data_IF_940727120779
#
_entry.id   IF_940727120779
#
_cell.length_a   1.000
_cell.length_b   1.000
_cell.length_c   1.000
_cell.angle_alpha   90.00
_cell.angle_beta   90.00
_cell.angle_gamma   90.00
#
_symmetry.space_group_name_H-M   'P 1'
#
loop_
_entity.id
_entity.type
_entity.pdbx_description
1 polymer ?
#
# COMPACT_ATOMS: atom_id res chain seq x y z
N UNK A 1 -10.62 15.55 2.05
CA UNK A 1 -9.84 14.03 1.71
C UNK A 1 -9.04 14.48 0.58
N UNK A 2 -7.12 14.40 0.31
CA UNK A 2 -6.98 14.15 -0.40
C UNK A 2 -5.85 13.37 -1.24
N UNK A 3 -6.03 12.43 -1.95
CA UNK A 3 -5.48 11.06 -2.13
C UNK A 3 -4.27 11.55 -3.04
N UNK A 4 -3.27 10.61 -2.46
CA UNK A 4 -1.79 10.96 -3.93
C UNK A 4 -1.59 9.46 -4.23
N UNK A 5 -1.16 9.02 -5.54
CA UNK A 5 -0.45 7.74 -6.00
C UNK A 5 0.55 7.82 -6.50
N UNK A 6 1.11 7.12 -6.13
CA UNK A 6 2.35 6.89 -6.37
C UNK A 6 2.93 5.71 -6.60
N UNK A 7 4.12 5.38 -7.66
CA UNK A 7 4.52 4.15 -7.93
C UNK A 7 5.95 4.60 -8.50
N UNK A 8 6.97 2.97 -8.40
CA UNK A 8 8.04 3.46 -8.76
C UNK A 8 8.46 2.57 -9.75
N UNK A 9 9.60 2.72 -10.90
CA UNK A 9 9.66 1.92 -11.96
C UNK A 9 10.35 1.02 -11.87
N UNK A 10 10.14 -0.33 -12.05
CA UNK A 10 10.96 -1.57 -11.89
C UNK A 10 12.24 -1.33 -11.31
N UNK A 11 12.84 -0.63 -12.25
CA UNK A 11 14.89 -0.41 -12.04
C UNK A 11 15.05 0.43 -11.00
N UNK A 12 14.25 1.24 -10.13
CA UNK A 12 14.09 1.61 -8.88
C UNK A 12 14.04 1.12 -7.38
N UNK A 13 12.96 0.14 -7.79
CA UNK A 13 12.17 -0.33 -6.61
C UNK A 13 13.17 -1.03 -5.11
N UNK A 14 13.16 -1.21 -4.27
CA UNK A 14 13.35 -1.89 -3.13
C UNK A 14 15.33 -1.36 -3.22
N UNK A 15 15.40 -0.04 -3.93
CA UNK A 15 16.23 1.09 -3.65
C UNK A 15 16.01 1.89 -2.51
N UNK A 16 15.07 2.31 -1.70
CA UNK A 16 14.43 3.04 -0.82
C UNK A 16 13.61 3.94 -0.96
N UNK A 17 13.37 4.37 -2.64
CA UNK A 17 12.65 5.59 -3.59
C UNK A 17 11.22 5.59 -2.92
N UNK A 18 10.31 4.38 -2.94
CA UNK A 18 9.10 3.97 -1.96
C UNK A 18 8.90 4.94 -0.68
N UNK A 19 10.00 4.57 0.07
CA UNK A 19 9.92 4.89 1.60
C UNK A 19 10.27 6.78 2.00
N UNK A 20 11.58 7.18 1.05
CA UNK A 20 12.14 8.41 0.94
C UNK A 20 10.70 9.24 0.53
N UNK A 21 10.02 8.81 -0.95
CA UNK A 21 8.45 9.61 -1.09
C UNK A 21 7.45 9.61 0.04
N UNK A 22 6.93 8.32 0.57
CA UNK A 22 6.50 8.29 1.56
C UNK A 22 6.52 9.31 2.62
N UNK A 23 7.33 9.31 3.46
CA UNK A 23 8.27 9.92 4.63
C UNK A 23 7.98 11.56 4.11
N UNK A 24 8.93 11.95 3.32
CA UNK A 24 8.74 13.19 2.53
C UNK A 24 7.83 13.88 2.69
N UNK A 25 6.67 13.13 1.74
CA UNK A 25 5.18 13.74 1.58
C UNK A 25 4.64 13.85 2.46
N UNK A 26 4.81 12.92 3.61
CA UNK A 26 3.78 12.62 5.20
C UNK A 26 4.33 14.01 5.66
N UNK A 27 5.45 14.09 6.31
CA UNK A 27 6.27 15.51 6.76
C UNK A 27 5.63 16.76 6.28
N UNK A 28 5.93 16.64 4.64
CA UNK A 28 5.38 18.02 4.41
C UNK A 28 3.72 18.60 4.46
N UNK A 29 2.76 17.31 4.24
CA UNK A 29 1.55 17.30 4.87
C UNK A 29 1.29 17.76 6.06
N UNK A 30 2.10 17.10 6.93
CA UNK A 30 1.49 17.20 8.33
C UNK A 30 2.36 18.95 9.07
N UNK A 31 3.09 19.45 7.78
CA UNK A 31 4.00 21.04 8.22
C UNK A 31 2.96 22.06 7.80
N UNK A 32 1.64 21.87 6.76
CA UNK A 32 0.54 22.54 6.47
C UNK A 32 -0.37 22.76 8.00
N UNK A 33 -0.30 22.33 8.88
CA UNK A 33 -1.15 21.94 9.53
C UNK A 33 -2.37 21.67 9.21
N UNK A 34 -2.54 21.16 8.39
CA UNK A 34 -4.14 21.11 8.16
C UNK A 34 -4.47 19.69 8.12
N UNK A 35 -3.75 18.15 8.41
CA UNK A 35 -3.97 17.44 8.54
C UNK A 35 -2.66 17.05 10.02
N UNK A 36 -3.23 15.78 10.58
CA UNK A 36 -2.97 14.82 11.75
C UNK A 36 -2.04 14.19 11.55
N UNK A 37 -2.90 13.14 10.63
CA UNK A 37 -1.92 12.18 9.98
C UNK A 37 -2.33 11.78 8.62
N UNK A 38 -1.37 10.80 8.12
CA UNK A 38 -1.28 10.59 6.58
C UNK A 38 -1.25 8.55 6.90
N UNK A 39 -2.69 8.20 5.40
CA UNK A 39 -2.86 6.99 5.68
C UNK A 39 -2.26 6.38 4.92
N UNK A 40 -1.47 5.07 4.69
CA UNK A 40 -1.31 4.49 3.50
C UNK A 40 -2.34 3.46 3.35
N UNK A 41 -3.32 3.32 2.01
CA UNK A 41 -4.49 3.02 1.65
C UNK A 41 -3.78 1.70 0.27
N UNK A 42 -4.67 1.29 0.04
CA UNK A 42 -4.85 0.12 -0.91
C UNK A 42 -3.34 -0.71 -0.93
N UNK A 43 -3.16 -1.14 0.18
CA UNK A 43 -2.39 -2.56 0.23
C UNK A 43 -2.79 -3.58 0.52
N UNK A 44 -2.45 -4.10 -0.46
CA UNK A 44 -3.44 -5.99 -0.47
C UNK A 44 -1.89 -6.76 0.41
N UNK A 45 -2.75 -7.70 0.90
CA UNK A 45 -2.19 -8.95 1.84
C UNK A 45 -1.43 -9.86 0.68
N UNK A 46 -1.59 -9.69 -0.62
CA UNK A 46 -1.24 -10.03 -1.75
C UNK A 46 0.12 -9.11 -2.43
N UNK A 47 0.31 -7.97 -1.52
CA UNK A 47 1.79 -7.39 -2.02
C UNK A 47 2.58 -7.68 -0.78
N UNK A 48 3.18 -8.39 -0.23
CA UNK A 48 3.89 -8.58 1.30
C UNK A 48 5.15 -7.55 1.02
N UNK A 49 6.01 -7.30 0.01
CA UNK A 49 6.70 -6.12 -0.29
C UNK A 49 6.15 -5.14 0.34
N UNK A 50 5.01 -4.19 -0.37
CA UNK A 50 4.35 -3.06 0.70
C UNK A 50 4.43 -2.90 1.56
N UNK A 51 3.36 -3.98 2.00
CA UNK A 51 3.47 -3.71 3.63
C UNK A 51 4.78 -3.72 4.81
N UNK A 52 5.63 -4.89 4.16
CA UNK A 52 7.24 -4.64 4.81
C UNK A 52 7.83 -3.44 4.71
N UNK A 53 7.39 -2.41 3.86
CA UNK A 53 7.64 -0.81 3.44
C UNK A 53 7.17 -0.05 4.80
N UNK A 54 5.05 -0.51 5.18
CA UNK A 54 4.67 0.15 5.64
C UNK A 54 5.24 -0.26 7.14
N UNK A 55 5.77 -1.00 7.57
CA UNK A 55 6.24 -1.43 8.74
C UNK A 55 7.94 -0.84 9.19
N UNK A 56 8.36 -1.04 8.41
CA UNK A 56 10.10 -0.35 8.40
C UNK A 56 9.61 0.85 8.00
N UNK A 57 8.72 1.36 8.01
CA UNK A 57 8.68 3.11 8.41
C UNK A 57 7.68 3.45 9.32
N UNK A 58 7.48 2.27 10.55
CA UNK A 58 6.90 2.46 11.90
C UNK A 58 4.92 2.39 11.41
N UNK A 59 4.52 2.43 10.21
CA UNK A 59 3.37 2.61 10.38
C UNK A 59 2.51 1.37 11.20
N UNK A 60 1.31 1.96 11.50
CA UNK A 60 0.90 0.70 12.90
C UNK A 60 -0.80 0.51 11.40
N UNK A 61 -1.18 -0.82 11.68
CA UNK A 61 -2.24 -1.10 10.82
C UNK A 61 -3.66 -0.05 11.28
N UNK A 62 -4.03 0.60 10.73
CA UNK A 62 -5.21 1.53 11.25
C UNK A 62 -6.75 1.13 11.04
N UNK A 63 -6.93 0.37 9.60
CA UNK A 63 -7.85 -0.35 9.48
C UNK A 63 -7.63 -1.36 7.97
N UNK A 64 -8.20 -2.60 8.68
CA UNK A 64 -8.26 -3.88 7.53
C UNK A 64 -9.64 -3.32 6.74
N UNK A 65 -9.32 -3.25 5.39
CA UNK A 65 -10.53 -3.36 4.09
C UNK A 65 -10.63 -4.96 3.77
N UNK A 66 -11.82 -5.32 3.50
CA UNK A 66 -12.23 -7.09 3.08
C UNK A 66 -12.90 -6.72 1.48
N UNK A 67 -12.61 -7.29 0.49
CA UNK A 67 -12.52 -6.91 -0.79
C UNK A 67 -13.63 -8.83 -1.32
N UNK A 68 -14.73 -8.42 -1.11
CA UNK A 68 -15.59 -9.67 -1.67
C UNK A 68 -15.93 -10.22 -2.99
N UNK A 69 -15.12 -11.13 -3.44
CA UNK A 69 -16.24 -11.29 -5.18
C UNK A 69 -16.89 -12.50 -4.73
N UNK A 70 -18.41 -12.26 -5.57
CA UNK A 70 -19.24 -13.07 -5.97
C UNK A 70 -18.78 -13.59 -7.09
N UNK A 71 -18.81 -15.07 -7.18
CA UNK A 71 -19.00 -16.04 -8.87
C UNK A 71 -20.42 -16.08 -8.93
N UNK A 72 -20.90 -15.70 -9.97
CA UNK A 72 -22.10 -16.07 -10.36
C UNK A 72 -22.10 -17.31 -11.12
N UNK A 73 -21.24 -18.08 -11.66
CA UNK A 73 -21.49 -19.29 -12.18
C UNK A 73 -20.30 -19.71 -11.03
N UNK A 74 -21.49 -20.94 -10.26
CA UNK A 74 -20.97 -21.58 -9.04
C UNK A 74 -20.59 -22.86 -9.46
N UNK A 75 -20.19 -23.04 -10.68
CA UNK A 75 -18.82 -23.99 -10.91
C UNK A 75 -17.86 -23.60 -11.05
N UNK A 76 -17.51 -22.50 -10.92
CA UNK A 76 -16.15 -21.42 -10.89
C UNK A 76 -15.35 -21.73 -10.16
N UNK A 77 -14.08 -22.35 -9.60
CA UNK A 77 -13.44 -21.83 -8.44
C UNK A 77 -12.74 -20.73 -8.30
N UNK A 78 -12.86 -20.35 -6.47
CA UNK A 78 -12.14 -19.23 -6.50
C UNK A 78 -11.22 -19.09 -6.37
N UNK A 79 -10.14 -18.27 -7.28
CA UNK A 79 -8.48 -18.10 -7.46
C UNK A 79 -8.05 -16.78 -7.03
N UNK A 80 -7.20 -16.96 -5.64
CA UNK A 80 -6.78 -15.80 -4.82
C UNK A 80 -5.86 -15.42 -6.06
N UNK A 81 -5.89 -13.71 -5.58
CA UNK A 81 -4.86 -12.97 -6.34
C UNK A 81 -3.24 -13.51 -5.93
N UNK A 82 -2.50 -13.98 -6.66
CA UNK A 82 -0.96 -13.82 -6.71
C UNK A 82 -0.38 -13.23 -5.74
N UNK A 83 0.54 -13.30 -4.99
CA UNK A 83 1.57 -13.25 -4.21
C UNK A 83 2.65 -12.02 -5.51
N UNK A 84 2.57 -10.61 -4.97
CA UNK A 84 4.06 -10.29 -5.25
C UNK A 84 5.34 -10.64 -5.04
N UNK A 85 5.97 -11.50 -5.47
CA UNK A 85 7.38 -12.31 -4.83
C UNK A 85 8.25 -12.17 -6.04
N UNK A 86 9.09 -11.54 -5.58
CA UNK A 86 10.31 -11.53 -6.83
C UNK A 86 10.77 -13.00 -7.38
N UNK A 87 11.10 -12.52 -8.73
CA UNK A 87 11.50 -13.55 -9.01
C UNK A 87 13.07 -13.12 -8.97
#
# INVERSE_FOLDING_TARGET
MTGIVFGVVKEWQGKGVEGVMIVHQSKWLMETGRYNDTVLTWIGDFNPKMLRVCEGLGATNYRTLATYRYLFDRTKHFERLPLITKN
#
